data_IF_105875681306
#
_entry.id   IF_105875681306
#
_cell.length_a   1.000
_cell.length_b   1.000
_cell.length_c   1.000
_cell.angle_alpha   90.00
_cell.angle_beta   90.00
_cell.angle_gamma   90.00
#
_symmetry.space_group_name_H-M   'P 1'
#
loop_
_entity.id
_entity.type
_entity.pdbx_description
1 polymer ?
#
# COMPACT_ATOMS: atom_id res chain seq x y z
N UNK A 1 -4.80 20.30 6.46
CA UNK A 1 -4.04 19.01 7.11
C UNK A 1 -4.45 18.30 7.63
N UNK A 2 -4.96 17.18 7.44
CA UNK A 2 -5.20 15.81 8.13
C UNK A 2 -4.00 15.46 9.71
N UNK A 3 -4.64 15.17 10.72
CA UNK A 3 -4.01 15.06 11.48
C UNK A 3 -4.12 12.92 11.71
N UNK A 4 -2.65 12.63 11.71
CA UNK A 4 -2.43 11.21 11.71
C UNK A 4 -1.67 11.30 13.24
N UNK A 5 -2.43 10.20 13.33
CA UNK A 5 -0.94 9.82 15.36
C UNK A 5 -0.63 8.87 14.43
N UNK A 6 0.39 8.66 14.75
CA UNK A 6 1.50 7.11 14.33
C UNK A 6 2.45 7.03 16.07
N UNK A 7 2.48 6.05 16.16
CA UNK A 7 3.16 4.81 17.24
C UNK A 7 4.65 4.38 16.21
N UNK A 8 5.71 4.69 17.09
CA UNK A 8 7.19 3.66 17.15
C UNK A 8 6.48 2.87 17.81
N UNK A 9 6.29 1.51 17.34
CA UNK A 9 6.77 0.04 18.23
C UNK A 9 8.49 -0.36 18.53
N UNK A 10 9.16 0.73 18.18
CA UNK A 10 10.38 0.34 18.63
C UNK A 10 11.24 2.10 18.48
N UNK A 11 11.70 2.07 19.57
CA UNK A 11 12.53 3.68 19.39
C UNK A 11 13.24 4.21 18.51
N UNK A 12 13.99 3.04 17.30
CA UNK A 12 15.15 2.94 16.70
C UNK A 12 14.59 3.08 15.54
N UNK A 13 12.97 3.14 15.10
CA UNK A 13 12.23 3.73 14.03
C UNK A 13 11.76 4.91 13.57
N UNK A 14 12.02 5.07 12.80
CA UNK A 14 12.09 6.45 11.57
C UNK A 14 10.69 6.60 11.43
N UNK A 15 10.57 7.65 11.89
CA UNK A 15 9.04 8.15 10.68
C UNK A 15 9.35 8.74 9.27
N UNK A 16 8.13 8.47 9.12
CA UNK A 16 8.00 8.42 7.18
C UNK A 16 7.79 10.42 7.12
N UNK A 17 8.54 10.38 6.16
CA UNK A 17 8.18 12.11 6.01
C UNK A 17 8.21 12.10 4.48
N UNK A 18 7.25 13.23 4.01
CA UNK A 18 7.34 13.97 2.69
C UNK A 18 8.86 14.41 2.14
N UNK A 19 9.00 13.90 1.30
CA UNK A 19 10.22 14.52 0.87
C UNK A 19 10.43 16.01 0.08
N UNK A 20 9.70 15.62 -0.60
CA UNK A 20 8.87 17.64 -1.54
C UNK A 20 8.10 17.62 -1.04
N UNK A 21 7.56 19.42 -1.22
CA UNK A 21 6.46 20.31 -1.09
C UNK A 21 5.05 19.29 -1.98
N UNK A 22 5.20 19.15 -3.19
CA UNK A 22 4.48 18.11 -4.16
C UNK A 22 4.20 16.56 -3.91
N UNK A 23 4.92 16.04 -2.62
CA UNK A 23 4.84 14.42 -2.52
C UNK A 23 3.67 14.12 -1.96
N UNK A 24 2.54 13.41 -3.16
CA UNK A 24 1.75 12.42 -2.82
C UNK A 24 1.42 11.53 -1.38
N UNK A 25 2.83 10.95 -1.44
CA UNK A 25 3.13 9.68 -0.25
C UNK A 25 4.20 9.98 0.58
N UNK A 26 4.55 9.10 1.55
CA UNK A 26 5.53 9.19 2.55
C UNK A 26 6.19 7.55 2.04
N UNK A 27 7.35 7.36 1.82
CA UNK A 27 8.30 5.96 1.47
C UNK A 27 8.14 5.59 3.11
N UNK A 28 8.00 4.27 3.43
CA UNK A 28 7.35 3.07 4.51
C UNK A 28 8.87 2.34 4.18
N UNK A 29 10.24 2.12 5.37
CA UNK A 29 10.76 1.52 5.47
C UNK A 29 11.14 -0.10 6.26
N UNK A 30 11.02 -0.40 5.96
CA UNK A 30 11.41 -1.87 6.50
C UNK A 30 12.15 -1.78 8.22
N UNK A 31 11.61 -2.72 9.20
CA UNK A 31 12.15 -2.64 9.72
C UNK A 31 12.32 -3.99 10.57
N UNK A 32 13.50 -4.58 10.14
CA UNK A 32 13.45 -5.97 10.65
C UNK A 32 15.28 -5.94 11.34
N UNK A 33 15.22 -7.29 12.13
CA UNK A 33 16.87 -7.50 12.61
C UNK A 33 17.72 -8.49 11.76
N UNK A 34 17.40 -8.82 11.18
CA UNK A 34 17.93 -9.59 9.85
C UNK A 34 17.39 -9.47 8.65
N UNK A 35 18.35 -9.39 7.65
CA UNK A 35 18.14 -9.22 6.17
C UNK A 35 16.80 -10.28 5.79
N UNK A 36 15.70 -9.71 5.24
CA UNK A 36 14.53 -11.06 4.28
C UNK A 36 14.82 -11.23 3.05
N UNK A 37 15.28 -12.02 2.88
CA UNK A 37 15.90 -12.51 1.74
C UNK A 37 14.26 -12.91 0.71
N UNK A 38 14.14 -11.76 -0.29
CA UNK A 38 12.40 -12.31 -1.17
C UNK A 38 13.27 -13.00 -2.49
N UNK A 39 12.66 -14.45 -2.36
CA UNK A 39 13.03 -15.30 -3.42
C UNK A 39 12.05 -15.23 -4.60
N UNK A 40 12.52 -16.13 -6.40
CA UNK A 40 11.64 -15.12 -6.88
C UNK A 40 10.14 -15.65 -7.03
N UNK A 41 9.40 -15.48 -7.59
CA UNK A 41 8.02 -16.13 -7.73
C UNK A 41 7.35 -15.92 -6.38
N UNK A 42 7.99 -15.39 -4.97
CA UNK A 42 7.49 -15.50 -3.54
C UNK A 42 7.01 -13.95 -3.25
N UNK A 43 6.31 -13.93 -1.85
CA UNK A 43 6.22 -12.95 -1.15
C UNK A 43 6.34 -12.85 0.18
N UNK A 44 6.77 -11.91 0.49
CA UNK A 44 7.04 -11.42 2.22
C UNK A 44 6.50 -10.63 2.48
N UNK A 45 6.04 -11.10 4.04
CA UNK A 45 5.29 -9.63 5.10
C UNK A 45 6.63 -8.92 5.50
N UNK A 46 6.66 -7.91 5.38
CA UNK A 46 7.91 -6.65 5.79
C UNK A 46 7.08 -6.03 6.81
N UNK A 47 7.63 -6.29 7.88
CA UNK A 47 7.06 -5.02 9.24
C UNK A 47 7.67 -3.90 8.66
N UNK A 48 7.11 -3.02 9.88
CA UNK A 48 7.59 -1.11 9.46
C UNK A 48 7.86 -0.95 10.48
N UNK A 49 7.69 -1.60 11.74
CA UNK A 49 7.51 -1.16 13.48
C UNK A 49 6.48 0.55 13.92
N UNK A 50 5.65 0.26 12.59
CA UNK A 50 4.48 1.55 12.68
C UNK A 50 2.98 0.98 13.28
N UNK A 51 2.02 2.02 13.86
CA UNK A 51 0.87 1.87 13.93
C UNK A 51 0.45 2.79 13.84
N UNK A 52 -0.83 3.00 13.21
CA UNK A 52 -1.15 4.35 12.90
C UNK A 52 -2.56 4.61 13.38
N UNK A 53 -3.05 5.81 13.37
CA UNK A 53 -4.77 6.32 13.97
C UNK A 53 -5.34 7.67 13.09
N UNK A 54 -5.99 7.29 12.31
CA UNK A 54 -6.44 8.76 11.88
C UNK A 54 -8.39 9.11 11.82
N UNK A 55 -8.93 10.07 11.22
CA UNK A 55 -10.28 10.08 10.82
C UNK A 55 -11.04 9.03 10.18
N UNK A 56 -12.02 8.68 10.62
CA UNK A 56 -12.93 8.07 9.60
C UNK A 56 -12.89 7.95 8.08
N UNK A 57 -12.85 9.10 7.98
CA UNK A 57 -13.08 10.01 6.87
C UNK A 57 -12.13 9.53 5.42
N UNK A 58 -11.02 8.65 6.16
CA UNK A 58 -9.85 8.82 5.13
C UNK A 58 -9.60 6.94 5.17
N UNK A 59 -8.68 6.61 4.29
CA UNK A 59 -7.96 5.45 4.46
C UNK A 59 -6.83 5.78 4.33
N UNK A 60 -5.13 4.85 4.49
CA UNK A 60 -4.36 4.79 4.30
C UNK A 60 -3.88 3.92 3.01
N UNK A 61 -3.56 4.52 2.00
CA UNK A 61 -3.30 3.42 1.14
C UNK A 61 -1.58 2.92 0.30
N UNK A 62 -1.42 1.83 1.00
CA UNK A 62 -0.07 1.18 0.78
C UNK A 62 0.18 1.04 -0.86
N UNK A 63 1.22 1.31 -1.50
CA UNK A 63 1.60 1.73 -3.40
C UNK A 63 2.67 0.88 -2.88
N UNK A 64 3.40 0.44 -4.21
CA UNK A 64 4.53 0.28 -4.86
C UNK A 64 5.46 1.30 -4.84
N UNK A 65 6.49 1.32 -4.47
CA UNK A 65 7.47 2.81 -5.22
C UNK A 65 8.57 2.09 -6.83
N UNK A 66 7.98 2.91 -7.52
CA UNK A 66 8.55 3.25 -9.20
C UNK A 66 9.61 2.49 -9.08
N UNK A 67 10.79 3.05 -8.14
CA UNK A 67 12.29 2.59 -8.19
C UNK A 67 12.02 1.26 -8.12
N UNK A 68 11.43 0.72 -7.42
CA UNK A 68 11.66 -1.17 -6.80
C UNK A 68 10.84 -1.92 -8.04
N UNK A 69 9.78 -1.38 -8.72
CA UNK A 69 9.16 -1.76 -9.73
C UNK A 69 10.16 -1.72 -11.07
N UNK A 70 10.83 -0.19 -11.13
CA UNK A 70 11.33 -0.61 -12.45
C UNK A 70 12.59 -1.52 -12.78
N UNK A 71 13.52 -1.22 -11.63
CA UNK A 71 14.90 -1.26 -11.56
C UNK A 71 15.03 -3.39 -11.08
N UNK A 72 14.02 -3.52 -10.12
CA UNK A 72 13.97 -4.75 -9.08
C UNK A 72 12.49 -5.56 -9.73
N UNK A 73 12.06 -5.32 -10.44
CA UNK A 73 10.52 -6.11 -10.62
C UNK A 73 10.16 -6.36 -9.30
N UNK A 74 9.58 -5.35 -8.30
CA UNK A 74 9.13 -5.90 -6.68
C UNK A 74 8.08 -4.68 -6.56
N UNK A 75 6.80 -5.68 -6.20
CA UNK A 75 5.56 -4.70 -6.05
C UNK A 75 4.97 -5.36 -4.54
N UNK A 76 4.12 -4.48 -4.67
CA UNK A 76 3.03 -4.82 -3.39
C UNK A 76 1.86 -5.52 -3.73
N UNK A 77 2.47 -6.67 -3.21
CA UNK A 77 1.04 -7.87 -4.09
C UNK A 77 -0.33 -7.13 -4.29
N UNK A 78 -0.85 -6.91 -2.75
CA UNK A 78 -2.19 -6.23 -2.44
C UNK A 78 -2.40 -5.02 -2.97
N UNK A 79 -1.94 -4.40 -3.79
CA UNK A 79 -1.80 -2.81 -4.04
C UNK A 79 -2.79 -2.39 -4.84
N UNK A 80 -3.54 -1.15 -4.74
CA UNK A 80 -3.31 -0.32 -3.41
C UNK A 80 -3.83 -1.22 -2.37
N UNK A 81 -3.06 -1.29 -0.96
CA UNK A 81 -2.96 -1.98 0.16
C UNK A 81 -4.15 -1.09 0.78
N UNK A 82 -5.08 -1.36 1.64
CA UNK A 82 -5.83 -0.73 1.95
C UNK A 82 -5.82 -0.81 3.74
N UNK A 83 -5.35 0.59 4.76
CA UNK A 83 -5.52 0.45 5.78
C UNK A 83 -6.75 1.09 6.50
N UNK A 84 -7.50 0.50 7.25
CA UNK A 84 -8.65 0.72 7.80
C UNK A 84 -8.37 2.03 8.65
N UNK A 85 -8.83 2.95 9.20
CA UNK A 85 -9.10 3.65 9.99
C UNK A 85 -9.43 3.77 11.65
N UNK A 86 -9.66 2.12 11.66
CA UNK A 86 -9.58 1.61 12.86
C UNK A 86 -8.82 0.61 13.36
N UNK A 87 -8.07 0.24 12.26
CA UNK A 87 -7.26 -0.67 12.19
C UNK A 87 -5.73 -0.19 13.58
N UNK A 88 -5.21 -0.82 14.33
CA UNK A 88 -4.18 -0.76 15.21
C UNK A 88 -3.40 -1.23 15.31
N UNK A 89 -3.04 -2.76 14.18
CA UNK A 89 -1.97 -3.38 14.31
C UNK A 89 -0.60 -1.93 13.50
N UNK A 90 0.25 -3.31 13.67
CA UNK A 90 1.79 -2.72 12.83
C UNK A 90 1.02 -2.67 11.02
N UNK A 91 1.77 -1.45 10.47
CA UNK A 91 1.40 -1.85 9.31
C UNK A 91 2.56 -2.56 8.71
N UNK A 92 2.31 -3.47 7.94
CA UNK A 92 3.27 -4.56 7.33
C UNK A 92 3.04 -4.27 5.72
N UNK A 93 3.51 -4.60 4.40
CA UNK A 93 3.86 -4.51 3.73
C UNK A 93 4.21 -5.59 3.24
N UNK A 94 3.33 -6.16 2.05
CA UNK A 94 3.06 -7.45 1.63
C UNK A 94 3.79 -7.28 0.10
N UNK A 95 5.57 -7.90 -0.31
CA UNK A 95 6.31 -7.64 -0.87
C UNK A 95 6.24 -8.64 -1.94
N UNK A 96 6.06 -8.82 -3.16
CA UNK A 96 5.70 -9.90 -4.48
C UNK A 96 7.35 -9.71 -5.20
N UNK A 97 7.84 -10.78 -5.56
CA UNK A 97 9.34 -10.79 -6.52
C UNK A 97 8.72 -11.34 -8.10
N UNK A 98 8.37 -10.50 -8.88
CA UNK A 98 8.36 -10.92 -10.35
C UNK A 98 10.04 -10.92 -11.16
N UNK A 99 10.70 -10.54 -10.51
CA UNK A 99 11.71 -10.92 -11.37
C UNK A 99 12.40 -12.79 -10.91
N UNK A 100 13.78 -12.72 -11.70
CA UNK A 100 13.90 -14.52 -11.84
C UNK A 100 15.22 -14.21 -10.67
N UNK A 101 15.43 -12.83 -10.12
CA UNK A 101 16.48 -12.97 -8.73
C UNK A 101 16.45 -12.77 -7.76
N UNK A 102 16.82 -13.40 -6.64
CA UNK A 102 16.52 -13.09 -4.69
C UNK A 102 16.83 -11.37 -5.16
N UNK A 103 15.78 -11.54 -4.22
CA UNK A 103 16.18 -9.73 -3.53
C UNK A 103 16.05 -9.70 -2.13
N UNK A 104 17.62 -8.92 -1.56
CA UNK A 104 17.32 -9.06 -0.10
C UNK A 104 16.69 -7.73 0.70
N UNK A 105 16.21 -7.31 1.02
CA UNK A 105 15.33 -6.64 1.90
C UNK A 105 16.47 -6.09 3.37
N UNK A 106 16.94 -5.00 3.34
CA UNK A 106 17.74 -4.97 4.94
C UNK A 106 17.05 -3.99 5.68
N UNK A 107 16.91 -3.80 7.03
CA UNK A 107 16.59 -2.64 8.07
C UNK A 107 16.59 -1.25 7.30
N UNK A 108 15.71 -0.90 7.08
CA UNK A 108 15.52 0.78 6.50
C UNK A 108 15.91 0.94 5.29
N UNK A 109 15.94 -0.64 4.38
CA UNK A 109 15.74 -0.08 3.25
C UNK A 109 13.89 0.48 2.63
N UNK A 110 13.83 1.25 1.79
CA UNK A 110 12.36 1.76 1.49
C UNK A 110 11.71 1.12 0.48
N UNK A 111 10.46 -0.10 1.21
CA UNK A 111 9.86 -0.87 0.42
C UNK A 111 8.24 -0.37 0.20
N UNK A 112 8.06 0.51 0.36
CA UNK A 112 6.38 1.11 -0.07
C UNK A 112 6.39 2.19 0.43
N UNK A 113 5.29 2.85 -0.25
CA UNK A 113 5.02 4.62 -0.09
C UNK A 113 3.40 4.26 0.70
N UNK A 114 3.14 5.11 1.21
CA UNK A 114 1.77 5.67 2.02
C UNK A 114 1.32 6.59 1.57
N UNK A 115 -0.06 6.69 0.99
CA UNK A 115 -0.63 7.67 1.06
C UNK A 115 -2.15 7.91 1.27
N UNK A 116 -2.07 9.20 2.31
CA UNK A 116 -3.36 9.22 3.05
C UNK A 116 -4.67 9.52 1.63
N UNK A 117 -6.32 8.90 2.01
CA UNK A 117 -7.08 9.11 0.55
C UNK A 117 -8.44 9.19 1.25
N UNK A 118 -9.12 10.65 1.24
CA UNK A 118 -10.24 10.55 1.47
C UNK A 118 -11.45 8.98 0.68
N UNK A 119 -12.22 8.67 1.63
CA UNK A 119 -12.78 7.84 1.22
C UNK A 119 -14.48 8.41 1.38
N UNK A 120 -15.41 7.62 0.22
CA UNK A 120 -16.91 7.71 0.11
C UNK A 120 -17.37 5.91 0.64
N UNK A 121 -17.88 5.91 1.74
CA UNK A 121 -18.59 5.40 2.06
C UNK A 121 -20.20 4.65 1.12
N UNK A 122 -20.39 3.77 0.57
CA UNK A 122 -21.50 3.25 -0.29
C UNK A 122 -22.70 2.74 0.73
N UNK A 123 -24.00 3.12 0.34
CA UNK A 123 -25.02 2.46 0.72
C UNK A 123 -25.44 1.76 -0.30
N UNK A 124 -26.30 0.40 0.13
CA UNK A 124 -26.37 -0.78 -1.16
C UNK A 124 -27.80 -0.36 -0.62
N UNK A 125 -28.68 -0.43 -2.38
CA UNK A 125 -30.08 -0.53 -2.00
C UNK A 125 -30.09 -1.82 -2.90
N UNK A 126 -30.72 -2.67 -2.31
CA UNK A 126 -31.00 -4.07 -3.32
C UNK A 126 -32.09 -3.84 -4.25
N UNK A 127 -31.85 -3.73 -5.63
CA UNK A 127 -32.73 -3.56 -6.88
C UNK A 127 -32.80 -4.95 -7.78
N UNK A 128 -34.13 -5.61 -7.93
CA UNK A 128 -34.21 -6.35 -9.12
C UNK A 128 -33.93 -6.13 -10.44
N UNK A 129 -33.89 -4.50 -10.72
CA UNK A 129 -33.39 -4.21 -12.78
C UNK A 129 -32.81 -2.74 -12.38
N UNK A 130 -31.41 -2.74 -12.66
CA UNK A 130 -30.73 -1.59 -13.31
C UNK A 130 -31.15 -0.57 -14.16
N UNK A 131 -30.83 0.53 -14.21
CA UNK A 131 -31.33 1.98 -15.11
C UNK A 131 -30.24 0.91 -16.52
N UNK A 132 -30.83 1.46 -17.63
CA UNK A 132 -30.56 0.61 -18.48
C UNK A 132 -28.96 2.22 -18.87
N UNK A 133 -28.11 1.56 -19.64
CA UNK A 133 -26.87 2.40 -19.61
C UNK A 133 -26.28 1.98 -21.39
N UNK A 134 -25.76 3.37 -22.36
CA UNK A 134 -25.66 2.96 -23.71
C UNK A 134 -24.33 1.74 -23.62
N UNK A 135 -23.26 1.93 -22.58
CA UNK A 135 -22.96 0.29 -22.50
C UNK A 135 -23.49 -0.93 -22.22
N UNK A 136 -24.41 -0.99 -21.77
CA UNK A 136 -24.97 -2.41 -21.07
C UNK A 136 -23.97 -3.13 -20.19
N UNK A 137 -23.96 -4.00 -20.29
CA UNK A 137 -23.05 -5.48 -20.25
C UNK A 137 -22.13 -5.33 -21.06
N UNK A 138 -21.92 -4.73 -21.64
CA UNK A 138 -20.31 -4.81 -22.44
C UNK A 138 -19.03 -4.56 -21.60
N UNK A 139 -18.20 -5.05 -21.25
CA UNK A 139 -17.04 -5.48 -20.61
C UNK A 139 -15.45 -5.97 -21.61
N UNK A 140 -14.70 -6.83 -20.93
CA UNK A 140 -13.89 -7.78 -21.09
C UNK A 140 -13.06 -6.99 -22.06
N UNK A 141 -12.77 -5.66 -23.20
CA UNK A 141 -12.37 -5.71 -24.12
C UNK A 141 -14.02 -5.65 -25.51
N UNK A 142 -14.56 -5.80 -24.93
CA UNK A 142 -15.82 -4.93 -26.10
C UNK A 142 -15.81 -4.21 -27.10
N UNK A 143 -15.37 -3.26 -26.71
CA UNK A 143 -15.11 -2.09 -27.12
C UNK A 143 -13.77 -2.14 -28.61
N UNK A 144 -13.24 -3.05 -28.63
CA UNK A 144 -12.29 -3.39 -29.54
C UNK A 144 -10.99 -3.01 -28.75
N UNK A 145 -9.72 -3.55 -29.76
CA UNK A 145 -8.25 -3.15 -29.69
C UNK A 145 -7.92 -1.81 -30.37
#
# INVERSE_FOLDING_TARGET
>A
MVKVLIKKLNSSVQLPSYKTSGASGMDLMAFTEKPINLKPGKSCLVPTGLSVAFPKEYEIQIRPRSGLAAKNNISVLNTPGTIDSDYRGELKIILFNHSSKNFTINNNDRVAQMVLTPIIKMELEETNELPESIRGDGGFGSTGK
#
